data_IF_786397622928
#
_entry.id   IF_786397622928
#
_cell.length_a   1.000
_cell.length_b   1.000
_cell.length_c   1.000
_cell.angle_alpha   90.00
_cell.angle_beta   90.00
_cell.angle_gamma   90.00
#
_symmetry.space_group_name_H-M   'P 1'
#
loop_
_entity.id
_entity.type
_entity.pdbx_description
1 polymer ?
#
# COMPACT_ATOMS: atom_id res chain seq x y z
N UNK A 1 23.50 -10.34 -5.06
CA UNK A 1 22.65 -11.43 -4.52
C UNK A 1 22.21 -10.74 -3.65
N UNK A 2 22.79 -9.38 -2.63
CA UNK A 2 22.30 -9.22 -1.88
C UNK A 2 21.36 -7.20 -1.83
N UNK A 3 21.69 -6.67 -2.43
CA UNK A 3 21.16 -5.77 -3.02
C UNK A 3 19.68 -5.52 -3.69
N UNK A 4 19.07 -6.65 -4.10
CA UNK A 4 17.66 -6.84 -4.47
C UNK A 4 16.87 -6.89 -3.31
N UNK A 5 17.52 -8.06 -1.98
CA UNK A 5 16.62 -8.34 -0.82
C UNK A 5 17.22 -6.81 -0.11
N UNK A 6 17.55 -6.03 -0.02
CA UNK A 6 17.57 -4.84 0.51
C UNK A 6 16.30 -3.93 0.02
N UNK A 7 16.78 -4.04 -0.80
CA UNK A 7 15.57 -3.16 -1.39
C UNK A 7 13.70 -3.42 -1.03
N UNK A 8 13.80 -4.81 -1.13
CA UNK A 8 12.68 -5.38 -1.20
C UNK A 8 12.16 -5.48 0.71
N UNK A 9 13.39 -5.42 1.42
CA UNK A 9 12.44 -5.39 2.73
C UNK A 9 12.68 -4.34 3.02
N UNK A 10 13.32 -2.99 2.57
CA UNK A 10 13.21 -1.90 2.56
C UNK A 10 11.67 -1.33 2.17
N UNK A 11 11.59 -1.38 1.11
CA UNK A 11 10.02 -1.26 0.69
C UNK A 11 9.32 -1.83 1.17
N UNK A 12 9.05 -3.12 1.84
CA UNK A 12 8.05 -3.96 2.74
C UNK A 12 7.91 -2.87 4.44
N UNK A 13 9.31 -2.55 5.01
CA UNK A 13 9.56 -1.37 5.74
C UNK A 13 8.47 -0.51 6.23
N UNK A 14 8.61 0.01 4.97
CA UNK A 14 8.12 1.50 4.48
C UNK A 14 6.50 1.53 4.70
N UNK A 15 6.28 0.17 3.94
CA UNK A 15 4.76 0.18 3.87
C UNK A 15 3.74 -0.41 4.92
N UNK A 16 5.10 -0.86 6.15
CA UNK A 16 4.25 -1.11 7.45
C UNK A 16 4.27 0.18 7.68
N UNK A 17 5.33 0.83 8.09
CA UNK A 17 5.64 1.97 8.88
C UNK A 17 4.50 3.49 8.32
N UNK A 18 4.33 3.27 7.52
CA UNK A 18 2.78 4.10 6.42
C UNK A 18 1.84 3.73 6.75
N UNK A 19 1.96 2.43 7.60
CA UNK A 19 0.40 2.21 8.09
C UNK A 19 0.07 2.27 9.50
N UNK A 20 1.23 2.25 10.50
CA UNK A 20 1.75 2.78 11.34
C UNK A 20 1.42 4.31 11.85
N UNK A 21 1.51 5.31 10.53
CA UNK A 21 1.76 6.40 10.91
C UNK A 21 0.41 6.96 10.70
N UNK A 22 -0.23 6.41 9.70
CA UNK A 22 -1.35 6.68 9.16
C UNK A 22 -2.66 5.84 10.38
N UNK A 23 -2.22 5.40 11.11
CA UNK A 23 -3.04 4.60 12.44
C UNK A 23 -3.18 5.84 13.49
N UNK A 24 -2.17 6.65 13.68
CA UNK A 24 -1.45 6.87 14.74
C UNK A 24 -2.28 8.65 14.71
N UNK A 25 -1.98 8.65 12.85
CA UNK A 25 -2.83 10.52 12.63
C UNK A 25 -4.36 10.26 12.31
N UNK A 26 -5.10 9.24 12.75
CA UNK A 26 -6.53 9.19 12.27
C UNK A 26 -7.48 9.63 13.28
N UNK A 27 -8.15 9.83 13.35
CA UNK A 27 -9.49 10.46 13.33
C UNK A 27 -10.48 9.31 13.41
N UNK A 28 -10.64 8.78 12.43
CA UNK A 28 -11.93 7.28 11.96
C UNK A 28 -11.44 6.76 12.88
N UNK A 29 -12.46 6.00 14.05
CA UNK A 29 -12.22 4.87 14.68
C UNK A 29 -11.91 3.53 13.66
N UNK A 30 -12.56 3.53 12.91
CA UNK A 30 -12.05 1.99 11.68
C UNK A 30 -10.86 1.96 11.24
N UNK A 31 -9.80 3.45 11.13
CA UNK A 31 -8.39 3.21 10.79
C UNK A 31 -7.87 3.06 12.11
N UNK A 32 -8.24 3.75 13.04
CA UNK A 32 -7.63 4.07 14.71
C UNK A 32 -7.63 2.91 15.35
N UNK A 33 -8.30 2.32 15.45
CA UNK A 33 -9.02 1.34 16.46
C UNK A 33 -8.60 -0.11 15.83
N UNK A 34 -9.80 -0.44 14.90
CA UNK A 34 -10.24 -1.44 13.62
C UNK A 34 -8.86 -2.25 13.25
N UNK A 35 -7.69 -0.83 12.54
CA UNK A 35 -6.51 -1.21 11.75
C UNK A 35 -7.42 -1.45 10.16
N UNK A 36 -8.53 -0.97 10.07
CA UNK A 36 -9.16 -0.99 8.34
C UNK A 36 -8.74 -0.44 7.54
N UNK A 37 -7.91 -0.65 7.37
CA UNK A 37 -6.67 -0.01 6.39
C UNK A 37 -5.86 -0.81 5.77
N UNK A 38 -5.00 -0.41 4.50
CA UNK A 38 -4.01 -1.07 4.01
C UNK A 38 -3.12 -0.33 3.00
N UNK A 39 -1.83 -0.48 3.08
CA UNK A 39 -0.92 0.72 2.51
C UNK A 39 -0.10 -0.54 1.78
N UNK A 40 0.37 0.58 0.90
CA UNK A 40 0.99 -0.47 -0.69
C UNK A 40 1.96 0.67 -1.06
N UNK A 41 3.37 0.17 -2.01
CA UNK A 41 3.94 1.09 -2.86
C UNK A 41 3.81 0.46 -4.17
N UNK A 42 3.82 1.21 -4.71
CA UNK A 42 3.03 0.99 -6.08
C UNK A 42 4.44 1.40 -7.09
N UNK A 43 4.75 0.70 -8.51
CA UNK A 43 5.62 0.67 -9.41
C UNK A 43 4.79 1.88 -10.47
N UNK A 44 5.23 2.51 -11.76
CA UNK A 44 4.44 3.28 -12.52
C UNK A 44 3.41 2.73 -13.24
N UNK A 45 3.50 1.56 -13.43
CA UNK A 45 2.56 0.39 -13.84
C UNK A 45 1.33 0.13 -13.17
N UNK A 46 1.35 0.86 -11.43
CA UNK A 46 0.27 0.36 -10.91
C UNK A 46 0.00 -1.17 -10.15
N UNK A 47 1.76 -1.71 -10.45
CA UNK A 47 1.50 -3.24 -9.62
C UNK A 47 2.48 -2.90 -8.20
N UNK A 48 1.79 -3.58 -7.46
CA UNK A 48 2.15 -3.66 -5.51
C UNK A 48 3.55 -4.20 -5.80
N UNK A 49 4.63 -3.14 -5.42
CA UNK A 49 6.02 -3.88 -5.10
C UNK A 49 6.11 -4.01 -3.74
N UNK A 50 5.68 -3.54 -2.73
CA UNK A 50 5.52 -3.62 -0.88
C UNK A 50 3.69 -3.66 -0.29
N UNK A 51 3.06 -4.20 0.26
CA UNK A 51 2.00 -3.67 1.08
C UNK A 51 2.11 -4.25 2.57
N UNK A 52 1.50 -3.50 3.44
CA UNK A 52 1.18 -3.72 4.71
C UNK A 52 -0.33 -4.04 4.52
N UNK A 53 -0.39 -4.82 4.73
CA UNK A 53 -1.92 -5.88 4.42
C UNK A 53 -1.75 -6.51 5.83
N UNK A 54 -3.38 -6.20 6.39
CA UNK A 54 -4.08 -6.59 7.70
C UNK A 54 -5.48 -7.12 7.46
N UNK A 55 -5.73 -7.19 5.98
CA UNK A 55 -7.20 -7.49 6.08
C UNK A 55 -7.44 -8.17 4.60
N UNK A 56 -7.66 -9.58 4.90
CA UNK A 56 -8.03 -10.79 3.37
C UNK A 56 -8.64 -9.60 2.42
N UNK A 57 -9.61 -9.13 2.73
CA UNK A 57 -10.57 -8.29 1.32
C UNK A 57 -9.58 -7.71 0.22
N UNK A 58 -8.21 -6.64 1.09
CA UNK A 58 -7.37 -5.83 -0.10
C UNK A 58 -6.54 -5.94 -0.53
N UNK A 59 -6.57 -8.00 -0.49
CA UNK A 59 -5.28 -8.77 -1.43
C UNK A 59 -5.62 -8.51 -3.15
N UNK A 60 -7.20 -8.59 -2.97
CA UNK A 60 -7.56 -8.52 -4.83
C UNK A 60 -8.34 -7.59 -5.01
N UNK A 61 -8.83 -6.48 -4.10
CA UNK A 61 -9.60 -5.81 -4.07
C UNK A 61 -8.44 -4.42 -4.71
N UNK A 62 -7.85 -4.47 -3.76
CA UNK A 62 -6.69 -2.85 -3.87
C UNK A 62 -5.73 -2.72 -5.10
N UNK A 63 -5.51 -4.29 -5.89
CA UNK A 63 -4.70 -4.21 -6.64
C UNK A 63 -5.20 -3.61 -7.95
N UNK A 64 -6.50 -4.23 -8.17
CA UNK A 64 -7.43 -4.10 -9.39
C UNK A 64 -7.84 -2.18 -8.98
N UNK A 65 -7.94 -1.80 -7.99
CA UNK A 65 -8.15 0.10 -7.97
C UNK A 65 -7.22 0.49 -8.01
N UNK A 66 -5.73 -0.21 -7.49
CA UNK A 66 -4.69 0.77 -7.97
C UNK A 66 -4.24 0.71 -9.51
N UNK A 67 -4.34 -0.31 -10.04
CA UNK A 67 -3.97 -0.37 -11.29
C UNK A 67 -5.28 0.65 -12.70
N UNK A 68 -6.59 0.47 -12.15
CA UNK A 68 -7.60 1.63 -12.69
C UNK A 68 -6.91 2.63 -11.95
N UNK A 69 -6.33 3.27 -10.76
CA UNK A 69 -5.94 4.56 -10.65
C UNK A 69 -4.80 5.58 -11.54
N UNK A 70 -3.80 4.30 -11.89
CA UNK A 70 -2.85 4.90 -12.45
C UNK A 70 -3.43 5.01 -13.73
N UNK A 71 -3.86 4.06 -14.57
CA UNK A 71 -4.59 3.86 -15.78
C UNK A 71 -5.19 5.44 -16.22
N UNK A 72 -6.10 5.52 -15.21
CA UNK A 72 -7.10 7.29 -15.00
C UNK A 72 -5.78 8.28 -15.32
N UNK A 73 -4.66 7.90 -14.08
CA UNK A 73 -4.02 9.26 -14.30
C UNK A 73 -3.42 9.51 -15.66
N UNK A 74 -3.09 8.74 -16.03
CA UNK A 74 -2.27 8.27 -17.26
C UNK A 74 -3.00 9.01 -18.35
N UNK A 75 -4.61 8.92 -18.19
CA UNK A 75 -5.93 8.78 -19.66
C UNK A 75 -5.71 10.68 -19.65
N UNK A 76 -5.19 11.25 -18.38
CA UNK A 76 -5.50 12.61 -17.57
C UNK A 76 -4.30 13.68 -18.11
N UNK A 77 -3.15 13.11 -18.93
CA UNK A 77 -1.86 13.71 -19.09
C UNK A 77 -1.33 13.91 -20.43
#
# INVERSE_FOLDING_TARGET
MVDWEFIGKASQFIAEEMGISLKRSAVSPNIRERMDHSCAILDRSGRIVAQAEHIPVHLGSFKIGAMNLIEWMHSQA
#
